data_IF_760105032930
#
_entry.id   IF_760105032930
#
_cell.length_a   1.000
_cell.length_b   1.000
_cell.length_c   1.000
_cell.angle_alpha   90.00
_cell.angle_beta   90.00
_cell.angle_gamma   90.00
#
_symmetry.space_group_name_H-M   'P 1'
#
loop_
_entity.id
_entity.type
_entity.pdbx_description
1 polymer ?
#
# COMPACT_ATOMS: atom_id res chain seq x y z
N UNK A 1 -16.45 -3.30 -33.52
CA UNK A 1 -16.73 -2.27 -32.43
C UNK A 1 -16.90 -2.92 -30.87
N UNK A 2 -17.74 -3.50 -30.51
CA UNK A 2 -18.21 -4.28 -29.87
C UNK A 2 -17.40 -5.21 -28.74
N UNK A 3 -16.91 -6.08 -29.40
CA UNK A 3 -16.01 -6.93 -28.69
C UNK A 3 -14.69 -5.81 -28.32
N UNK A 4 -13.84 -4.84 -28.95
CA UNK A 4 -12.51 -4.05 -28.92
C UNK A 4 -12.67 -3.24 -27.31
N UNK A 5 -14.65 -2.60 -27.56
CA UNK A 5 -14.70 -1.85 -26.25
C UNK A 5 -15.15 -2.75 -24.88
N UNK A 6 -15.48 -3.95 -25.08
CA UNK A 6 -15.04 -5.08 -24.03
C UNK A 6 -13.98 -5.06 -23.83
N UNK A 7 -13.06 -5.58 -24.04
CA UNK A 7 -11.98 -5.65 -23.94
C UNK A 7 -10.63 -4.58 -23.25
N UNK A 8 -11.11 -3.69 -23.81
CA UNK A 8 -10.28 -1.61 -23.55
C UNK A 8 -11.39 -1.90 -21.98
N UNK A 9 -12.63 -2.04 -21.71
CA UNK A 9 -12.84 -2.19 -20.04
C UNK A 9 -12.37 -3.19 -19.06
N UNK A 10 -12.24 -4.48 -19.86
CA UNK A 10 -11.30 -5.25 -18.77
C UNK A 10 -9.97 -4.89 -18.54
N UNK A 11 -9.68 -4.56 -19.08
CA UNK A 11 -8.39 -3.66 -18.64
C UNK A 11 -8.37 -2.34 -17.80
N UNK A 12 -8.98 -1.90 -18.36
CA UNK A 12 -9.33 -0.21 -17.28
C UNK A 12 -9.27 -0.91 -16.19
N UNK A 13 -10.56 -1.95 -15.99
CA UNK A 13 -10.91 -2.64 -14.77
C UNK A 13 -9.79 -3.12 -14.23
N UNK A 14 -8.75 -3.44 -14.40
CA UNK A 14 -7.58 -4.45 -14.07
C UNK A 14 -6.52 -3.34 -13.64
N UNK A 15 -6.67 -2.12 -14.11
CA UNK A 15 -5.69 -1.34 -13.96
C UNK A 15 -5.91 -0.19 -12.72
N UNK A 16 -7.23 -0.15 -12.62
CA UNK A 16 -8.39 0.39 -11.57
C UNK A 16 -7.80 -0.53 -10.36
N UNK A 17 -8.40 -1.69 -10.37
CA UNK A 17 -7.71 -2.49 -9.22
C UNK A 17 -6.42 -2.51 -8.72
N UNK A 18 -5.54 -2.21 -9.84
CA UNK A 18 -3.87 -2.77 -9.38
C UNK A 18 -3.21 -1.52 -8.90
N UNK A 19 -3.93 -0.29 -9.11
CA UNK A 19 -3.65 0.79 -8.46
C UNK A 19 -4.47 1.39 -7.41
N UNK A 20 -5.48 1.01 -7.11
CA UNK A 20 -6.36 1.27 -5.86
C UNK A 20 -5.78 -0.41 -4.85
N UNK A 21 -6.03 -1.45 -5.47
CA UNK A 21 -4.95 -2.79 -4.10
C UNK A 21 -3.88 -2.39 -4.06
N UNK A 22 -2.95 -1.83 -4.97
CA UNK A 22 -1.30 -1.62 -4.21
C UNK A 22 -1.46 -0.43 -3.33
N UNK A 23 -1.64 0.81 -3.47
CA UNK A 23 -1.82 1.52 -2.69
C UNK A 23 -2.67 0.98 -1.14
N UNK A 24 -3.16 0.57 -1.05
CA UNK A 24 -4.16 -0.43 0.17
C UNK A 24 -2.60 -1.12 0.71
N UNK A 25 -2.18 -1.95 0.05
CA UNK A 25 -1.08 -2.46 0.54
C UNK A 25 -0.10 -1.77 0.92
N UNK A 26 0.41 -0.78 0.24
CA UNK A 26 1.71 0.05 0.75
C UNK A 26 1.25 0.88 1.87
N UNK A 27 0.56 1.28 2.24
CA UNK A 27 -0.31 1.67 3.63
C UNK A 27 -0.20 1.07 4.66
N UNK A 28 -0.77 -0.88 4.40
CA UNK A 28 -0.52 -1.56 5.51
C UNK A 28 0.82 -2.04 5.74
N UNK A 29 2.11 -2.03 5.07
CA UNK A 29 3.37 -2.00 5.27
C UNK A 29 3.40 -1.02 5.59
N UNK A 30 3.52 -0.01 5.15
CA UNK A 30 3.83 1.48 5.91
C UNK A 30 3.69 1.87 7.81
N UNK A 31 2.73 1.22 7.96
CA UNK A 31 1.82 1.25 9.07
C UNK A 31 3.05 0.15 10.13
N UNK A 32 3.36 -0.88 9.62
CA UNK A 32 3.85 -2.09 10.28
C UNK A 32 5.22 -1.57 10.39
N UNK A 33 5.42 -0.69 9.23
CA UNK A 33 7.16 -0.91 9.15
C UNK A 33 7.28 0.44 10.32
N UNK A 34 6.37 1.31 10.11
CA UNK A 34 6.73 2.36 11.04
C UNK A 34 6.06 2.23 12.62
N UNK A 35 5.60 0.95 13.17
CA UNK A 35 5.75 0.83 14.49
C UNK A 35 7.03 -0.08 14.55
N UNK A 36 7.20 -1.19 13.84
CA UNK A 36 8.45 -1.96 14.07
C UNK A 36 9.66 -0.98 14.31
N UNK A 37 9.74 0.34 13.41
CA UNK A 37 10.87 1.04 13.37
C UNK A 37 10.77 2.16 14.62
N UNK A 38 10.23 2.58 14.96
CA UNK A 38 9.77 3.34 16.75
C UNK A 38 9.85 2.21 17.65
N UNK A 39 9.42 0.90 17.42
CA UNK A 39 10.25 -0.33 18.83
C UNK A 39 11.61 -0.04 18.60
N UNK A 40 12.26 -0.56 17.42
CA UNK A 40 13.53 -0.48 16.76
C UNK A 40 13.80 1.03 18.09
N UNK A 41 13.97 2.02 17.30
CA UNK A 41 14.29 3.52 17.93
C UNK A 41 14.24 3.18 19.22
N UNK A 42 13.46 2.57 20.38
CA UNK A 42 13.12 2.45 21.72
C UNK A 42 14.39 1.85 22.29
N UNK A 43 14.31 0.61 21.68
CA UNK A 43 15.25 -0.22 22.36
C UNK A 43 16.68 0.29 22.35
N UNK A 44 16.78 0.48 21.02
CA UNK A 44 18.73 0.77 20.51
C UNK A 44 18.84 2.43 20.82
N UNK A 45 17.83 3.07 21.26
CA UNK A 45 18.35 4.43 21.44
C UNK A 45 17.23 5.24 22.74
N UNK A 46 17.14 4.49 23.17
CA UNK A 46 16.24 4.89 24.74
C UNK A 46 14.77 6.38 24.15
N UNK A 47 14.84 6.74 22.85
CA UNK A 47 13.69 6.88 22.15
C UNK A 47 12.36 7.06 22.56
N UNK A 48 11.46 7.90 23.59
CA UNK A 48 10.11 7.67 23.15
C UNK A 48 9.66 6.68 21.91
N UNK A 49 8.35 6.31 21.90
CA UNK A 49 7.81 5.59 21.01
C UNK A 49 6.42 7.03 20.48
N UNK A 50 6.62 7.80 21.35
CA UNK A 50 5.19 8.95 20.82
C UNK A 50 5.68 10.43 20.96
N UNK A 51 7.11 10.42 20.91
CA UNK A 51 7.46 11.55 20.48
C UNK A 51 7.61 11.41 19.27
#
# INVERSE_FOLDING_TARGET
MTILHSIGNYLVFAFMAIVGGGSSIAVILGIIGTIIYKFYRKIKYGKSLYD
#
